data_IF_568596977986
#
_entry.id   IF_568596977986
#
_cell.length_a   1.000
_cell.length_b   1.000
_cell.length_c   1.000
_cell.angle_alpha   90.00
_cell.angle_beta   90.00
_cell.angle_gamma   90.00
#
_symmetry.space_group_name_H-M   'P 1'
#
loop_
_entity.id
_entity.type
_entity.pdbx_description
1 polymer ?
#
# COMPACT_ATOMS: atom_id res chain seq x y z
N UNK A 1 -19.23 -7.77 -7.30
CA UNK A 1 -19.30 -7.72 -5.59
C UNK A 1 -17.78 -6.68 -5.83
N UNK A 2 -17.37 -5.42 -5.00
CA UNK A 2 -16.70 -4.90 -4.80
C UNK A 2 -15.31 -4.93 -3.72
N UNK A 3 -14.51 -5.22 -3.66
CA UNK A 3 -13.39 -5.81 -2.90
C UNK A 3 -12.17 -4.36 -2.51
N UNK A 4 -12.30 -4.28 -1.39
CA UNK A 4 -10.92 -3.83 -0.58
C UNK A 4 -9.84 -4.12 -0.09
N UNK A 5 -8.48 -4.41 -0.39
CA UNK A 5 -7.20 -5.16 0.31
C UNK A 5 -6.99 -4.10 0.91
N UNK A 6 -7.03 -3.29 2.67
CA UNK A 6 -6.39 -2.50 3.04
C UNK A 6 -5.85 -3.28 4.66
N UNK A 7 -4.79 -2.28 4.96
CA UNK A 7 -5.23 -2.39 6.94
C UNK A 7 -3.66 -1.88 7.22
N UNK A 8 -3.07 -1.06 7.77
CA UNK A 8 -2.30 -0.51 8.09
C UNK A 8 -2.12 1.12 7.28
N UNK A 9 -2.42 0.91 6.05
CA UNK A 9 -2.64 2.61 5.31
C UNK A 9 -3.98 3.22 5.54
N UNK A 10 -4.93 2.20 5.83
CA UNK A 10 -6.06 3.03 6.84
C UNK A 10 -6.32 3.46 8.24
N UNK A 11 -5.16 2.12 8.70
CA UNK A 11 -4.86 1.85 10.21
C UNK A 11 -6.17 2.01 10.95
N UNK A 12 -6.37 3.60 11.69
CA UNK A 12 -7.39 3.97 13.08
C UNK A 12 -8.77 3.99 11.98
N UNK A 13 -8.58 4.36 11.13
CA UNK A 13 -10.20 4.68 10.10
C UNK A 13 -10.98 3.61 9.75
N UNK A 14 -9.60 2.42 9.48
CA UNK A 14 -10.57 1.07 8.78
C UNK A 14 -11.91 0.65 9.27
N UNK A 15 -12.20 0.91 10.64
CA UNK A 15 -13.62 0.46 11.41
C UNK A 15 -14.53 1.44 10.24
N UNK A 16 -14.05 2.83 10.59
CA UNK A 16 -15.06 3.98 10.04
C UNK A 16 -15.52 3.74 8.54
N UNK A 17 -14.44 3.44 7.80
CA UNK A 17 -14.49 3.48 6.60
C UNK A 17 -15.25 2.15 6.19
N UNK A 18 -15.42 0.96 6.62
CA UNK A 18 -16.19 0.14 6.69
C UNK A 18 -17.32 0.23 7.43
N UNK A 19 -18.06 0.69 8.21
CA UNK A 19 -18.93 1.00 8.75
C UNK A 19 -19.71 2.02 7.81
N UNK A 20 -19.05 2.84 6.86
CA UNK A 20 -19.58 3.74 5.78
C UNK A 20 -19.72 3.38 4.41
N UNK A 21 -19.16 2.41 4.25
CA UNK A 21 -19.15 1.46 3.03
C UNK A 21 -19.71 0.02 3.22
N UNK A 22 -21.13 0.15 3.33
CA UNK A 22 -21.36 -1.57 3.62
C UNK A 22 -21.42 -2.24 2.31
N UNK A 23 -21.61 -1.70 1.21
CA UNK A 23 -21.15 -2.50 -0.31
C UNK A 23 -19.94 -2.95 -0.62
N UNK A 24 -18.76 -2.60 0.17
CA UNK A 24 -17.32 -2.92 -0.19
C UNK A 24 -16.90 -3.73 0.63
N UNK A 25 -16.71 -5.31 0.15
CA UNK A 25 -16.01 -6.21 0.87
C UNK A 25 -14.51 -5.82 1.42
N UNK A 26 -14.14 -5.50 2.62
CA UNK A 26 -13.18 -5.23 3.09
C UNK A 26 -12.34 -6.44 3.20
N UNK A 27 -11.27 -6.54 2.56
CA UNK A 27 -10.19 -7.83 3.42
C UNK A 27 -8.66 -6.95 3.32
N UNK A 28 -8.38 -8.12 4.66
CA UNK A 28 -6.67 -7.42 4.71
C UNK A 28 -5.87 -7.27 3.79
N UNK A 29 -4.46 -7.03 3.85
CA UNK A 29 -3.29 -6.89 2.97
C UNK A 29 -3.50 -8.03 2.36
N UNK A 30 -3.17 -7.32 0.51
CA UNK A 30 -3.76 -8.68 -0.40
C UNK A 30 -2.38 -9.14 -0.04
N UNK A 31 -2.11 -10.73 -0.28
CA UNK A 31 -1.04 -11.13 -0.21
C UNK A 31 -1.03 -12.05 -1.81
N UNK A 32 -0.63 -12.77 -2.43
CA UNK A 32 -0.47 -13.79 -3.82
C UNK A 32 -1.44 -14.50 -4.14
N UNK A 33 -2.67 -14.70 -5.10
CA UNK A 33 -3.36 -15.34 -4.85
C UNK A 33 -5.03 -14.45 -4.68
N UNK A 34 -5.02 -13.35 -3.85
CA UNK A 34 -5.73 -13.00 -3.13
C UNK A 34 -6.63 -12.02 -4.28
N UNK A 35 -6.59 -11.69 -5.09
CA UNK A 35 -6.70 -10.94 -6.24
C UNK A 35 -7.32 -11.84 -6.98
N UNK A 36 -6.39 -12.93 -7.94
CA UNK A 36 -7.45 -13.51 -8.17
C UNK A 36 -8.59 -14.40 -7.67
N UNK A 37 -8.64 -14.88 -6.77
CA UNK A 37 -9.59 -15.55 -5.56
C UNK A 37 -10.20 -14.36 -5.52
N UNK A 38 -10.39 -13.15 -5.72
CA UNK A 38 -11.16 -12.22 -5.01
C UNK A 38 -12.30 -11.97 -7.22
N UNK A 39 -11.33 -12.22 -8.17
CA UNK A 39 -11.84 -12.57 -9.29
C UNK A 39 -13.23 -13.52 -9.52
N UNK A 40 -12.43 -14.57 -9.06
CA UNK A 40 -13.26 -16.14 -8.89
C UNK A 40 -14.61 -15.69 -7.98
N UNK A 41 -14.50 -14.89 -7.11
CA UNK A 41 -15.94 -14.96 -6.17
C UNK A 41 -16.94 -14.00 -6.77
N UNK A 42 -16.17 -13.21 -7.66
CA UNK A 42 -17.32 -12.19 -8.79
C UNK A 42 -16.95 -10.91 -8.54
N UNK A 43 -16.03 -10.35 -7.99
CA UNK A 43 -15.84 -9.28 -8.43
C UNK A 43 -15.99 -8.44 -9.64
N UNK A 44 -16.38 -7.44 -9.45
CA UNK A 44 -16.41 -6.18 -10.31
C UNK A 44 -15.87 -5.26 -10.15
N UNK A 45 -15.33 -5.04 -9.22
CA UNK A 45 -14.14 -4.05 -8.94
C UNK A 45 -12.98 -4.40 -7.69
N UNK A 46 -11.70 -3.78 -8.06
CA UNK A 46 -10.72 -3.88 -6.80
C UNK A 46 -10.29 -3.45 -6.65
N UNK A 47 -10.26 -2.34 -5.01
CA UNK A 47 -8.96 -1.64 -4.57
C UNK A 47 -7.91 -1.99 -4.03
N UNK A 48 -6.88 -2.06 -4.41
CA UNK A 48 -5.36 -2.47 -3.87
C UNK A 48 -4.96 -1.35 -2.99
N UNK A 49 -4.87 -1.06 -1.80
CA UNK A 49 -4.25 -0.32 -0.79
C UNK A 49 -3.28 -1.28 -0.20
N UNK A 50 -3.19 -1.81 0.54
CA UNK A 50 -1.83 -2.53 1.48
C UNK A 50 -1.93 -4.05 0.74
N UNK A 51 -0.72 -4.57 0.87
CA UNK A 51 -0.16 -5.82 0.67
C UNK A 51 0.65 -6.24 1.27
N UNK A 52 1.15 -7.63 1.44
CA UNK A 52 2.13 -8.25 2.60
C UNK A 52 3.73 -7.98 2.00
N UNK A 53 4.51 -7.89 2.28
CA UNK A 53 5.89 -7.29 2.19
C UNK A 53 7.07 -8.49 2.93
N UNK A 54 7.63 -9.47 2.21
CA UNK A 54 8.54 -10.01 3.44
C UNK A 54 8.07 -11.46 3.68
N UNK A 55 7.49 -11.56 4.47
CA UNK A 55 7.12 -12.76 4.77
C UNK A 55 5.70 -13.21 4.39
N UNK A 56 5.03 -12.72 3.22
CA UNK A 56 4.20 -13.65 2.05
C UNK A 56 4.55 -13.08 1.33
N UNK A 57 4.69 -14.15 -0.19
CA UNK A 57 4.57 -13.31 -1.36
C UNK A 57 3.79 -12.65 -1.46
N UNK A 58 4.01 -11.38 -2.40
CA UNK A 58 3.44 -10.09 -2.63
C UNK A 58 2.64 -10.26 -3.51
N UNK A 59 1.12 -9.35 -3.82
CA UNK A 59 0.35 -10.05 -5.01
C UNK A 59 1.72 -9.92 -6.10
N UNK A 60 1.26 -10.71 -7.48
CA UNK A 60 1.83 -10.76 -8.81
C UNK A 60 1.05 -9.83 -9.72
N UNK A 61 1.85 -8.96 -10.31
CA UNK A 61 1.19 -8.09 -11.64
C UNK A 61 0.40 -8.76 -12.32
N UNK A 62 0.56 -10.40 -12.42
CA UNK A 62 -0.33 -11.03 -13.48
C UNK A 62 -1.83 -11.47 -13.19
N UNK A 63 -2.20 -11.49 -11.69
CA UNK A 63 -3.23 -11.44 -11.05
C UNK A 63 -3.79 -10.34 -11.53
N UNK A 64 -3.65 -8.75 -11.38
CA UNK A 64 -4.33 -7.59 -12.04
C UNK A 64 -4.38 -7.78 -13.58
N UNK A 65 -3.53 -8.64 -14.29
CA UNK A 65 -3.50 -8.46 -15.45
C UNK A 65 -4.89 -9.34 -15.52
N UNK A 66 -5.02 -10.20 -14.96
CA UNK A 66 -6.01 -11.19 -14.97
C UNK A 66 -7.56 -10.47 -14.84
N UNK A 67 -6.88 -9.73 -13.59
CA UNK A 67 -8.31 -9.59 -13.25
C UNK A 67 -8.74 -8.33 -14.27
N UNK A 68 -8.14 -7.51 -14.71
CA UNK A 68 -8.17 -6.38 -15.98
C UNK A 68 -8.62 -7.31 -17.19
N UNK A 69 -8.09 -8.64 -17.58
CA UNK A 69 -8.77 -9.17 -18.46
C UNK A 69 -10.33 -9.54 -18.43
N UNK A 70 -11.05 -10.04 -17.50
CA UNK A 70 -12.10 -10.10 -16.80
C UNK A 70 -12.87 -9.24 -16.48
N UNK A 71 -12.58 -8.28 -17.50
CA UNK A 71 -13.51 -6.95 -17.08
C UNK A 71 -13.67 -6.43 -15.56
N UNK A 72 -12.92 -6.65 -14.82
CA UNK A 72 -12.80 -6.48 -13.24
C UNK A 72 -11.83 -4.94 -13.20
N UNK A 73 -12.50 -4.14 -12.73
CA UNK A 73 -11.91 -2.44 -12.42
C UNK A 73 -10.81 -2.46 -11.28
N UNK A 74 -9.66 -2.30 -11.74
CA UNK A 74 -8.63 -2.60 -10.62
C UNK A 74 -8.28 -1.26 -10.50
N UNK A 75 -7.86 -0.45 -8.95
CA UNK A 75 -7.39 0.47 -8.80
C UNK A 75 -6.21 0.66 -7.53
N UNK A 76 -5.13 1.08 -7.53
CA UNK A 76 -4.22 0.85 -6.35
C UNK A 76 -3.68 2.11 -6.36
N UNK A 77 -3.54 2.82 -5.11
CA UNK A 77 -2.70 4.54 -4.69
C UNK A 77 -1.54 4.51 -3.68
N UNK A 78 -1.87 3.34 -2.37
CA UNK A 78 -0.97 3.66 -1.26
C UNK A 78 -0.22 2.24 -1.37
N UNK A 79 0.70 2.17 -0.40
CA UNK A 79 1.22 1.29 -0.08
C UNK A 79 1.77 0.31 -1.32
N UNK A 80 1.66 -1.47 -1.41
CA UNK A 80 1.88 -1.96 -2.34
C UNK A 80 0.63 -1.60 -3.63
N UNK A 81 -0.27 -1.16 -3.58
CA UNK A 81 -1.03 -0.50 -4.75
C UNK A 81 -0.69 0.42 -5.54
N UNK A 82 0.17 1.25 -4.97
CA UNK A 82 0.85 2.32 -5.86
C UNK A 82 1.81 1.69 -6.87
N UNK A 83 2.54 1.08 -6.22
CA UNK A 83 3.22 0.19 -6.93
C UNK A 83 3.21 -0.69 -8.02
N UNK A 84 2.14 -1.35 -7.95
CA UNK A 84 1.51 -2.29 -8.22
C UNK A 84 0.35 -1.72 -9.80
N UNK A 85 0.19 -0.33 -9.07
CA UNK A 85 -0.40 0.68 -10.07
C UNK A 85 0.53 0.76 -11.19
N UNK A 86 1.44 1.51 -11.06
CA UNK A 86 2.55 2.16 -11.67
C UNK A 86 3.24 1.28 -12.81
N UNK A 87 3.32 0.15 -12.34
CA UNK A 87 3.86 -1.37 -13.24
C UNK A 87 2.26 -1.25 -13.96
N UNK A 88 1.04 -1.94 -13.66
CA UNK A 88 0.15 -2.13 -14.12
C UNK A 88 -0.86 -0.86 -15.02
N UNK A 89 -0.36 0.35 -15.12
CA UNK A 89 -1.48 1.52 -15.87
C UNK A 89 -1.26 1.29 -16.91
N UNK A 90 -0.15 0.92 -17.65
CA UNK A 90 -0.21 0.61 -19.61
C UNK A 90 -1.25 -0.33 -19.52
N UNK A 91 -1.75 -1.14 -19.35
CA UNK A 91 -2.59 -2.38 -19.01
C UNK A 91 -3.71 -2.27 -18.90
N UNK A 92 -4.12 -0.98 -17.73
CA UNK A 92 -5.46 -0.52 -17.67
C UNK A 92 -5.54 0.01 -15.82
N UNK A 93 -5.23 -0.43 -15.16
CA UNK A 93 -4.86 -0.44 -14.33
C UNK A 93 -5.13 0.73 -13.57
N UNK A 94 -6.10 1.27 -12.83
CA UNK A 94 -5.91 2.94 -12.84
C UNK A 94 -5.19 3.49 -11.10
N UNK A 95 -4.54 4.03 -11.65
CA UNK A 95 -2.98 5.01 -10.38
C UNK A 95 -3.75 5.92 -9.47
N UNK A 96 -3.89 6.17 -8.18
CA UNK A 96 -4.24 7.06 -7.75
C UNK A 96 -3.41 7.62 -6.50
N UNK A 97 -3.54 8.89 -6.43
CA UNK A 97 -2.05 9.45 -5.65
C UNK A 97 -1.05 9.34 -5.76
N UNK A 98 -0.35 10.40 -4.57
CA UNK A 98 0.48 10.74 -4.91
C UNK A 98 1.92 9.83 -4.98
N UNK A 99 1.77 8.68 -4.25
CA UNK A 99 2.58 7.78 -4.47
C UNK A 99 2.91 7.00 -5.76
N UNK A 100 1.47 6.86 -6.25
CA UNK A 100 1.16 5.97 -7.95
C UNK A 100 2.22 7.17 -8.41
N UNK A 101 1.94 8.55 -8.31
CA UNK A 101 2.40 9.28 -9.28
C UNK A 101 3.97 9.56 -8.99
N UNK A 102 4.70 9.12 -8.11
CA UNK A 102 6.41 9.15 -8.21
C UNK A 102 6.38 7.74 -8.12
N UNK A 103 5.93 7.03 -8.23
CA UNK A 103 6.61 5.60 -9.03
C UNK A 103 6.25 5.87 -10.62
N UNK A 104 5.52 6.44 -10.78
CA UNK A 104 5.17 6.41 -12.68
C UNK A 104 5.97 7.40 -13.36
N UNK A 105 6.25 8.52 -12.41
CA UNK A 105 7.48 9.24 -12.92
C UNK A 105 8.67 8.89 -13.00
N UNK A 106 8.42 7.52 -11.78
CA UNK A 106 10.41 7.35 -11.48
C UNK A 106 11.04 7.67 -10.46
N UNK A 107 10.21 8.71 -9.95
CA UNK A 107 11.14 9.55 -8.54
C UNK A 107 11.46 8.61 -7.30
N UNK A 108 10.37 7.68 -7.40
CA UNK A 108 10.23 6.05 -6.48
C UNK A 108 10.76 5.30 -7.34
N UNK A 109 12.05 4.67 -7.20
CA UNK A 109 12.32 3.07 -7.46
C UNK A 109 11.76 2.04 -6.67
N UNK A 110 12.43 2.20 -5.51
CA UNK A 110 12.86 0.74 -4.38
C UNK A 110 11.17 0.38 -3.65
N UNK A 111 10.81 -0.72 -4.01
CA UNK A 111 10.25 -1.33 -3.09
C UNK A 111 9.57 -1.10 -1.86
N UNK A 112 10.93 -1.12 -1.24
CA UNK A 112 11.41 -0.70 -0.02
C UNK A 112 10.40 0.72 0.61
N UNK A 113 10.15 1.85 -0.35
CA UNK A 113 9.93 2.73 -0.11
C UNK A 113 8.26 3.04 0.44
N UNK A 114 7.59 2.10 0.15
CA UNK A 114 6.30 2.05 1.00
C UNK A 114 6.36 1.00 1.87
N UNK A 115 7.16 0.18 2.08
CA UNK A 115 6.97 -1.41 3.04
C UNK A 115 7.42 -0.50 4.72
N UNK A 116 6.39 -1.43 5.40
CA UNK A 116 6.94 -0.76 6.59
C UNK A 116 6.52 -2.22 7.45
N UNK A 117 6.78 -2.45 8.87
CA UNK A 117 6.43 -3.51 10.03
C UNK A 117 5.01 -2.72 10.32
N UNK A 118 4.21 -3.76 10.66
CA UNK A 118 2.91 -3.58 11.47
C UNK A 118 2.61 -4.55 12.50
N UNK A 119 1.72 -4.25 13.20
CA UNK A 119 1.27 -5.59 14.26
C UNK A 119 0.22 -6.26 13.41
N UNK A 120 -0.27 -7.53 14.39
CA UNK A 120 -1.77 -8.52 13.05
C UNK A 120 -2.57 -7.78 13.29
N UNK A 121 -3.72 -8.26 12.47
CA UNK A 121 -4.82 -7.80 12.43
C UNK A 121 -5.40 -7.62 13.82
N UNK A 122 -5.00 -8.33 14.50
CA UNK A 122 -6.15 -8.49 16.17
C UNK A 122 -5.90 -7.32 16.64
N UNK A 123 -4.45 -6.51 16.77
CA UNK A 123 -4.40 -5.70 17.19
C UNK A 123 -4.43 -3.77 16.05
N UNK A 124 -5.47 -4.27 15.24
CA UNK A 124 -5.90 -3.46 13.82
C UNK A 124 -4.62 -2.91 13.00
N UNK A 125 -3.70 -3.38 13.12
CA UNK A 125 -2.47 -3.51 11.94
C UNK A 125 -1.93 -2.25 12.31
N UNK A 126 -1.28 -2.20 13.39
CA UNK A 126 -0.85 -0.86 14.14
C UNK A 126 0.32 -1.18 13.61
N UNK A 127 1.23 0.38 12.46
CA UNK A 127 1.90 0.51 12.19
C UNK A 127 3.22 0.47 13.61
N UNK A 128 4.57 -0.25 13.34
CA UNK A 128 5.64 -0.20 14.30
C UNK A 128 6.41 0.11 13.59
N UNK A 129 6.77 0.79 12.09
CA UNK A 129 8.10 1.25 11.73
C UNK A 129 6.88 2.29 10.64
N UNK A 130 7.98 3.26 10.11
CA UNK A 130 7.92 4.26 9.40
C UNK A 130 8.38 3.99 7.90
N UNK A 131 7.10 4.15 6.75
CA UNK A 131 7.66 3.82 5.38
C UNK A 131 8.82 5.32 4.92
N UNK A 132 9.52 4.81 3.70
CA UNK A 132 10.21 6.02 3.29
C UNK A 132 9.27 7.36 2.65
N UNK A 133 8.12 6.71 2.40
CA UNK A 133 7.25 7.68 1.75
C UNK A 133 6.59 8.55 2.28
N UNK A 134 6.30 8.08 3.43
CA UNK A 134 5.80 9.17 4.75
C UNK A 134 6.81 9.97 5.36
N UNK A 135 8.27 8.87 6.29
CA UNK A 135 9.40 9.43 6.82
C UNK A 135 9.93 10.66 5.85
N UNK A 136 10.27 10.60 4.85
CA UNK A 136 10.74 11.93 3.72
C UNK A 136 10.08 13.05 3.62
N UNK A 137 8.85 13.04 3.12
CA UNK A 137 7.98 14.55 3.68
C UNK A 137 7.58 14.63 4.85
N UNK A 138 7.58 13.90 5.91
CA UNK A 138 7.25 14.51 7.09
C UNK A 138 8.83 14.99 7.89
N UNK A 139 9.91 14.50 6.91
CA UNK A 139 11.10 15.59 7.34
C UNK A 139 10.75 16.79 6.82
N UNK A 140 10.85 16.84 5.71
CA UNK A 140 10.88 18.18 4.77
C UNK A 140 9.67 19.35 5.11
N UNK A 141 8.78 18.76 5.65
CA UNK A 141 7.68 19.68 6.42
C UNK A 141 8.28 20.08 7.52
N UNK A 142 8.96 19.42 8.39
CA UNK A 142 9.63 19.94 9.51
C UNK A 142 10.64 21.25 9.03
N UNK A 143 11.39 20.93 7.77
CA UNK A 143 12.16 22.05 7.05
C UNK A 143 12.06 22.74 6.92
N UNK A 144 10.41 22.83 6.04
CA UNK A 144 9.88 23.56 4.95
C UNK A 144 8.83 25.19 6.44
N UNK A 145 9.18 24.19 7.92
CA UNK A 145 8.01 24.85 8.75
C UNK A 145 9.01 25.55 9.95
N UNK A 146 10.94 25.42 9.24
CA UNK A 146 11.52 26.06 10.24
C UNK A 146 11.63 25.14 11.60
N UNK A 147 11.02 24.36 11.84
CA UNK A 147 11.42 23.14 12.96
C UNK A 147 12.78 22.76 13.22
N UNK A 148 13.20 22.21 11.40
CA UNK A 148 14.74 21.92 11.91
C UNK A 148 16.04 22.63 10.70
N UNK A 149 16.84 22.93 11.04
CA UNK A 149 18.11 23.49 10.14
C UNK A 149 18.23 22.23 9.00
N UNK A 150 18.89 23.23 7.85
CA UNK A 150 18.99 22.11 6.75
C UNK A 150 20.17 21.22 6.91
N UNK A 151 21.00 21.11 7.95
CA UNK A 151 22.02 20.79 8.55
C UNK A 151 21.50 19.46 9.51
N UNK A 152 20.26 19.45 9.85
CA UNK A 152 19.37 18.41 11.12
C UNK A 152 18.58 17.65 9.88
N UNK A 153 17.78 18.04 8.77
CA UNK A 153 17.12 17.86 7.92
C UNK A 153 18.24 16.66 7.11
N UNK A 154 19.71 17.05 6.70
CA UNK A 154 20.27 15.75 6.02
C UNK A 154 20.52 14.91 6.48
N UNK A 155 20.86 14.91 8.08
CA UNK A 155 21.39 13.94 9.40
C UNK A 155 19.83 13.08 9.17
N UNK A 156 18.47 13.72 9.40
CA UNK A 156 17.65 13.10 9.48
C UNK A 156 17.48 12.28 8.46
N UNK A 157 17.28 12.87 7.37
CA UNK A 157 17.44 11.59 5.81
C UNK A 157 18.31 11.09 5.48
N UNK A 158 19.94 11.01 6.03
CA UNK A 158 20.88 9.73 5.74
C UNK A 158 20.36 9.05 7.14
N UNK A 159 20.35 9.14 8.34
CA UNK A 159 19.99 8.10 9.14
C UNK A 159 18.81 7.24 8.57
N UNK A 160 18.07 7.94 8.49
CA UNK A 160 16.53 7.42 8.27
C UNK A 160 16.71 6.45 6.89
N UNK A 161 17.30 6.83 5.87
CA UNK A 161 17.80 5.59 4.84
C UNK A 161 18.68 4.60 5.30
N UNK A 162 19.70 5.07 6.07
CA UNK A 162 20.44 4.21 6.91
C UNK A 162 20.14 2.89 7.08
N UNK A 163 18.54 3.24 8.45
CA UNK A 163 18.65 2.20 8.72
C UNK A 163 17.11 1.37 7.88
N UNK A 164 17.21 -0.24 8.32
CA UNK A 164 16.38 -1.32 7.14
C UNK A 164 15.12 -0.70 7.94
N UNK A 165 13.86 -0.59 6.63
CA UNK A 165 12.37 0.00 7.03
C UNK A 165 11.64 -0.61 7.95
N UNK A 166 12.16 -2.24 8.59
CA UNK A 166 11.81 -2.75 9.72
C UNK A 166 11.97 -1.86 11.19
N UNK A 167 12.69 -1.43 11.17
CA UNK A 167 13.63 -0.53 12.43
C UNK A 167 13.33 0.83 12.24
N UNK A 168 12.70 1.46 10.92
CA UNK A 168 13.10 3.34 10.83
C UNK A 168 11.55 3.27 11.58
N UNK A 169 11.90 4.16 13.01
CA UNK A 169 10.98 5.03 13.74
C UNK A 169 11.54 6.18 13.91
N UNK A 170 10.81 7.48 13.90
CA UNK A 170 10.97 8.68 14.46
C UNK A 170 12.33 8.87 15.20
N UNK A 171 12.24 7.98 16.34
CA UNK A 171 12.72 7.65 17.70
C UNK A 171 14.38 7.27 17.39
N UNK A 172 14.34 5.95 16.60
CA UNK A 172 15.27 5.49 16.42
C UNK A 172 16.67 6.61 15.42
N UNK A 173 15.97 7.10 14.06
CA UNK A 173 16.22 7.99 13.52
C UNK A 173 17.11 9.21 14.12
N UNK A 174 16.34 9.39 15.66
CA UNK A 174 16.85 10.95 16.14
C UNK A 174 17.90 10.63 16.92
N UNK A 175 18.19 8.94 17.94
CA UNK A 175 18.98 8.58 18.59
C UNK A 175 20.26 8.19 17.51
N UNK A 176 19.99 8.03 16.77
CA UNK A 176 21.03 7.80 15.38
C UNK A 176 21.81 9.08 14.97
N UNK A 177 21.25 10.06 14.82
CA UNK A 177 21.70 11.46 14.90
C UNK A 177 22.27 11.68 15.58
N UNK A 178 22.63 11.24 16.61
CA UNK A 178 23.50 11.86 18.37
C UNK A 178 23.03 13.08 18.43
N UNK A 179 21.82 13.82 18.55
CA UNK A 179 21.22 14.92 18.96
C UNK A 179 21.76 15.24 20.55
N UNK A 180 21.83 16.26 20.90
CA UNK A 180 21.98 16.37 22.62
C UNK A 180 20.37 16.29 23.03
N UNK A 181 19.84 15.77 24.35
CA UNK A 181 18.48 15.54 24.57
C UNK A 181 17.68 16.45 24.36
N UNK A 182 17.47 17.85 24.90
CA UNK A 182 16.90 18.90 24.39
C UNK A 182 16.54 18.86 23.11
N UNK A 183 17.67 18.72 21.94
CA UNK A 183 17.39 18.73 20.96
C UNK A 183 16.35 17.72 20.24
N UNK A 184 16.85 16.23 20.51
CA UNK A 184 16.51 15.54 20.52
C UNK A 184 14.98 15.39 20.80
N UNK A 185 14.59 15.56 21.93
CA UNK A 185 12.94 15.79 22.18
C UNK A 185 11.86 17.24 21.70
N UNK A 186 12.71 18.30 21.49
CA UNK A 186 12.34 19.33 20.30
C UNK A 186 11.52 18.58 19.13
N UNK A 187 12.85 17.79 18.33
CA UNK A 187 12.46 17.25 17.27
C UNK A 187 11.21 16.27 16.97
N UNK A 188 11.09 15.23 18.03
CA UNK A 188 10.05 14.19 18.15
C UNK A 188 9.07 14.92 18.73
N UNK A 189 8.76 16.04 19.10
CA UNK A 189 7.66 16.95 19.26
C UNK A 189 6.82 17.51 18.40
N UNK A 190 7.96 17.94 17.63
CA UNK A 190 7.79 18.78 15.82
C UNK A 190 7.33 17.77 15.17
N UNK A 191 7.96 16.55 15.20
CA UNK A 191 7.29 15.28 14.07
C UNK A 191 5.93 14.96 14.92
N UNK A 192 5.61 14.87 15.55
CA UNK A 192 3.77 14.52 15.99
C UNK A 192 3.25 15.36 15.87
N UNK A 193 3.68 17.30 15.39
CA UNK A 193 2.75 17.45 15.27
C UNK A 193 2.05 18.34 13.47
N UNK A 194 3.70 17.62 13.03
CA UNK A 194 3.74 17.64 11.49
C UNK A 194 3.65 16.43 10.76
N UNK A 195 3.28 14.97 11.00
CA UNK A 195 3.57 14.08 10.56
C UNK A 195 2.67 14.21 9.02
N UNK A 196 3.33 14.11 8.30
CA UNK A 196 2.76 13.69 6.82
C UNK A 196 2.14 12.35 6.43
N UNK A 197 1.16 12.09 6.43
CA UNK A 197 0.77 10.59 6.11
C UNK A 197 0.09 10.22 4.66
N UNK A 198 1.15 10.21 3.85
CA UNK A 198 1.00 10.18 2.12
C UNK A 198 0.19 8.88 2.05
N UNK A 199 0.22 7.44 2.93
CA UNK A 199 -0.04 6.26 2.56
C UNK A 199 -1.84 6.52 2.91
N UNK A 200 -1.84 6.97 4.36
CA UNK A 200 -3.46 7.34 4.70
C UNK A 200 -4.57 8.37 3.55
N UNK A 201 -3.64 9.17 3.19
CA UNK A 201 -4.57 10.02 2.15
C UNK A 201 -4.69 9.48 0.84
N UNK A 202 -3.95 8.55 0.29
CA UNK A 202 -3.47 7.69 -0.94
C UNK A 202 -4.43 6.61 -0.68
N UNK A 203 -4.72 6.01 0.16
CA UNK A 203 -6.16 4.71 0.35
C UNK A 203 -7.02 5.56 0.62
N UNK A 204 -7.12 6.77 1.00
CA UNK A 204 -8.85 6.64 1.00
C UNK A 204 -9.42 7.54 -0.59
N UNK A 205 -8.22 7.63 -1.63
CA UNK A 205 -8.45 8.18 -2.82
C UNK A 205 -9.00 6.88 -3.39
N UNK A 206 -8.25 5.60 -3.08
CA UNK A 206 -9.01 4.42 -4.05
C UNK A 206 -9.95 3.81 -2.99
N UNK A 207 -10.54 3.83 -1.81
CA UNK A 207 -11.84 4.28 -1.02
C UNK A 207 -13.27 4.70 -1.96
N UNK A 208 -12.25 5.94 -2.28
CA UNK A 208 -13.45 6.82 -2.94
C UNK A 208 -13.26 6.49 -3.82
N UNK A 209 -12.57 6.13 -4.82
CA UNK A 209 -12.78 5.53 -6.34
C UNK A 209 -13.77 4.51 -6.35
N UNK A 210 -13.45 3.31 -5.68
CA UNK A 210 -14.21 2.27 -5.37
C UNK A 210 -16.07 2.11 -4.25
N UNK A 211 -16.13 3.74 -3.92
CA UNK A 211 -17.62 4.23 -3.85
C UNK A 211 -18.66 4.37 -5.32
N UNK A 212 -17.96 4.50 -5.91
CA UNK A 212 -18.48 4.94 -7.72
C UNK A 212 -19.32 3.68 -8.02
N UNK A 213 -20.57 3.94 -8.68
CA UNK A 213 -21.66 3.17 -8.69
C UNK A 213 -21.23 1.92 -9.85
N UNK A 214 -20.86 2.54 -10.85
CA UNK A 214 -20.57 1.51 -12.28
C UNK A 214 -18.56 1.75 -12.64
N UNK A 215 -18.46 1.06 -12.99
CA UNK A 215 -16.85 1.18 -13.91
C UNK A 215 -17.40 0.39 -14.99
N UNK A 216 -16.48 0.92 -16.25
CA UNK A 216 -16.59 0.70 -17.24
C UNK A 216 -15.82 -0.26 -17.91
N UNK A 217 -16.14 -1.53 -18.76
CA UNK A 217 -14.20 -1.87 -18.96
C UNK A 217 -13.63 -0.89 -20.25
N UNK A 218 -12.46 -1.40 -19.49
CA UNK A 218 -11.53 -0.26 -20.55
C UNK A 218 -11.21 -1.40 -21.66
N UNK A 219 -11.10 -0.56 -23.02
CA UNK A 219 -10.54 -1.29 -24.28
C UNK A 219 -9.48 -1.46 -23.79
N UNK A 220 -8.85 -2.62 -24.47
CA UNK A 220 -7.87 -3.87 -24.52
C UNK A 220 -7.15 -3.77 -26.05
N UNK A 221 -6.37 -3.91 -26.19
CA UNK A 221 -5.51 -4.17 -26.98
C UNK A 221 -4.55 -5.37 -27.01
N UNK A 222 -4.13 -5.80 -25.67
CA UNK A 222 -3.80 -7.01 -25.11
C UNK A 222 -4.46 -8.20 -24.79
N UNK A 223 -3.89 -9.44 -24.33
CA UNK A 223 -4.32 -10.55 -24.35
C UNK A 223 -3.33 -11.15 -22.85
N UNK A 224 -3.76 -11.52 -21.86
CA UNK A 224 -3.53 -12.18 -20.83
C UNK A 224 -2.67 -13.41 -21.48
N UNK A 225 -1.12 -13.75 -21.25
CA UNK A 225 -0.64 -14.55 -21.49
C UNK A 225 -0.49 -15.40 -20.28
N UNK A 226 -0.72 -16.49 -20.13
CA UNK A 226 -0.73 -17.28 -18.81
C UNK A 226 0.90 -18.15 -19.28
N UNK A 227 1.41 -17.63 -18.02
CA UNK A 227 2.96 -18.86 -17.61
C UNK A 227 2.99 -19.69 -17.11
N UNK A 228 3.50 -20.49 -16.99
CA UNK A 228 3.68 -21.85 -15.97
C UNK A 228 3.61 -21.65 -14.85
N UNK A 229 4.19 -21.01 -14.25
CA UNK A 229 4.09 -20.27 -12.27
C UNK A 229 2.51 -19.53 -12.25
N UNK A 230 1.81 -18.99 -13.33
CA UNK A 230 0.74 -18.73 -12.94
C UNK A 230 -0.30 -19.64 -13.13
N UNK A 231 -0.40 -20.90 -14.03
CA UNK A 231 -0.62 -21.91 -13.81
C UNK A 231 -0.78 -22.56 -12.78
N UNK A 232 0.27 -22.81 -11.85
CA UNK A 232 0.42 -23.44 -10.51
C UNK A 232 -0.60 -22.76 -9.47
N UNK A 233 0.17 -21.40 -9.27
CA UNK A 233 -0.71 -20.21 -8.61
C UNK A 233 -2.70 -20.30 -8.46
N UNK A 234 -2.96 -20.80 -10.28
CA UNK A 234 -4.49 -21.01 -10.37
C UNK A 234 -4.59 -21.95 -10.21
N UNK A 235 -4.14 -23.13 -10.32
CA UNK A 235 -4.51 -24.27 -9.65
C UNK A 235 -4.79 -24.88 -8.61
N UNK A 236 -3.54 -23.50 -7.33
CA UNK A 236 -3.49 -23.80 -5.87
C UNK A 236 -4.99 -23.18 -5.65
N UNK A 237 -5.24 -21.63 -5.79
CA UNK A 237 -6.50 -21.16 -5.41
C UNK A 237 -7.67 -21.41 -5.83
N UNK A 238 -7.97 -22.43 -7.15
CA UNK A 238 -9.03 -22.89 -7.49
C UNK A 238 -9.41 -24.14 -6.83
N UNK A 239 -7.99 -25.28 -6.61
CA UNK A 239 -8.59 -26.26 -5.55
C UNK A 239 -9.06 -26.18 -4.59
N UNK A 240 -8.30 -25.18 -3.87
CA UNK A 240 -9.01 -24.97 -2.50
C UNK A 240 -10.43 -24.00 -2.76
N UNK A 241 -11.06 -23.81 -3.65
CA UNK A 241 -11.94 -23.32 -3.52
C UNK A 241 -13.55 -24.26 -3.50
N UNK A 242 -12.92 -25.68 -4.06
CA UNK A 242 -13.73 -26.43 -4.68
C UNK A 242 -13.90 -27.15 -3.10
N UNK A 243 -14.53 -27.11 -2.21
CA UNK A 243 -14.76 -28.12 -0.62
C UNK A 243 -15.26 -29.51 -1.16
N UNK A 244 -14.31 -30.55 -0.43
CA UNK A 244 -14.11 -32.03 -1.21
C UNK A 244 -15.37 -32.13 0.21
N UNK A 245 -16.55 -32.25 -1.01
CA UNK A 245 -17.71 -32.93 -0.41
C UNK A 245 -17.47 -34.07 -0.30
N UNK A 246 -17.48 -35.08 0.89
CA UNK A 246 -16.92 -36.71 1.14
C UNK A 246 -18.46 -36.81 1.26
N UNK A 247 -18.43 -37.67 -0.03
CA UNK A 247 -19.98 -38.50 0.10
C UNK A 247 -19.77 -39.45 0.54
#
# INVERSE_FOLDING_TARGET
MKVLFVGPSLGSDLAAARAMSPRIDFRPPAACGDILKAVHDGATAIGLVDGYFGDLPSVWHKEILFALEHDVAVAGGASMGALRAAECAPFGMVGLGSIFEDYEAGRLLDDEAVALVHAPQALGWLPLSVPWVDFEPTVDALFAGGEISSGERKKLLLAGRFLHFSERTYAKVVDECHFRKPRRDQILAAVRQHRVERKRSDARLVLDWLRRDEFLPVNRDWRFAATSHWELLHAEVTRNAVAVTLE
#
